data_IF_506327374547
#
_entry.id   IF_506327374547
#
_cell.length_a   1.000
_cell.length_b   1.000
_cell.length_c   1.000
_cell.angle_alpha   90.00
_cell.angle_beta   90.00
_cell.angle_gamma   90.00
#
_symmetry.space_group_name_H-M   'P 1'
#
loop_
_entity.id
_entity.type
_entity.pdbx_description
1 polymer ?
#
# COMPACT_ATOMS: atom_id res chain seq x y z
N UNK A 1 68.03 60.26 7.77
CA UNK A 1 67.79 59.32 8.18
C UNK A 1 66.30 59.39 7.49
N UNK A 2 66.09 58.82 6.51
CA UNK A 2 64.22 59.33 5.67
C UNK A 2 63.24 58.22 6.37
N UNK A 3 62.06 58.67 6.86
CA UNK A 3 61.32 57.73 7.33
C UNK A 3 59.78 57.25 5.88
N UNK A 4 60.06 56.32 5.76
CA UNK A 4 59.28 55.71 4.77
C UNK A 4 57.71 55.53 5.45
N UNK A 5 57.17 55.85 4.52
CA UNK A 5 55.09 56.00 5.12
C UNK A 5 54.84 55.08 4.56
N UNK A 6 54.53 53.89 4.64
CA UNK A 6 53.62 53.44 3.13
C UNK A 6 51.98 53.48 3.29
N UNK A 7 51.40 53.90 2.46
CA UNK A 7 49.90 54.32 2.35
C UNK A 7 49.21 52.78 2.74
N UNK A 8 48.12 53.21 3.51
CA UNK A 8 46.96 52.06 3.93
C UNK A 8 46.34 51.77 2.85
N UNK A 9 45.95 50.32 3.05
CA UNK A 9 45.34 49.86 1.74
C UNK A 9 43.64 50.45 1.85
N UNK A 10 42.87 50.99 0.84
CA UNK A 10 41.86 51.27 0.88
C UNK A 10 40.72 50.16 1.19
N UNK A 11 39.49 50.39 1.56
CA UNK A 11 38.36 49.75 2.38
C UNK A 11 38.41 48.25 1.84
N UNK A 12 38.51 46.91 1.72
CA UNK A 12 37.60 45.82 1.28
C UNK A 12 36.02 46.45 0.83
N UNK A 13 35.60 46.33 -0.34
CA UNK A 13 34.19 46.20 -0.76
C UNK A 13 33.70 44.76 -0.61
N UNK A 14 33.01 44.67 0.70
CA UNK A 14 32.44 43.18 0.78
C UNK A 14 30.82 43.61 0.34
N UNK A 15 30.70 43.13 -0.20
CA UNK A 15 29.30 43.13 -0.94
C UNK A 15 27.94 42.76 -0.04
N UNK A 16 27.15 43.19 -0.08
CA UNK A 16 25.97 43.79 0.78
C UNK A 16 24.95 42.75 1.10
N UNK A 17 25.45 41.21 1.91
CA UNK A 17 24.72 40.32 2.05
C UNK A 17 23.33 40.36 2.66
N UNK A 18 22.34 40.12 2.30
CA UNK A 18 21.09 40.20 2.82
C UNK A 18 21.14 39.35 4.45
N UNK A 19 21.00 40.24 5.15
CA UNK A 19 20.94 39.87 7.03
C UNK A 19 19.30 39.62 7.47
N UNK A 20 18.62 38.85 6.47
CA UNK A 20 17.34 38.78 6.83
C UNK A 20 17.36 37.56 5.88
N UNK A 21 17.30 36.27 6.66
CA UNK A 21 16.88 35.36 6.40
C UNK A 21 15.10 35.31 5.62
N UNK A 22 15.09 35.13 4.61
CA UNK A 22 13.46 35.19 4.06
C UNK A 22 12.87 33.80 4.29
N UNK A 23 11.62 33.59 4.26
CA UNK A 23 11.26 32.48 4.64
C UNK A 23 11.22 31.55 3.45
N UNK A 24 10.98 31.83 2.06
CA UNK A 24 11.98 30.94 1.02
C UNK A 24 13.37 30.58 1.03
N UNK A 25 14.40 31.23 1.93
CA UNK A 25 15.82 30.65 1.90
C UNK A 25 15.47 29.58 3.26
N UNK A 26 14.44 29.47 4.12
CA UNK A 26 14.21 28.05 5.06
C UNK A 26 13.76 26.99 3.88
N UNK A 27 13.99 26.03 3.82
CA UNK A 27 13.94 24.21 3.25
C UNK A 27 12.64 24.94 4.23
N UNK A 28 11.02 23.82 3.13
CA UNK A 28 9.94 23.52 4.15
C UNK A 28 10.43 22.75 5.07
N UNK A 29 9.89 22.57 6.47
CA UNK A 29 10.61 22.04 7.70
C UNK A 29 10.41 20.54 7.44
N UNK A 30 11.66 19.91 7.37
CA UNK A 30 11.91 18.62 6.41
C UNK A 30 10.82 17.73 7.37
N UNK A 31 9.49 17.18 6.79
CA UNK A 31 8.64 16.32 7.11
C UNK A 31 9.08 15.21 7.69
N UNK A 32 8.52 15.33 9.24
CA UNK A 32 9.38 14.50 10.39
C UNK A 32 8.66 13.28 9.62
N UNK A 33 7.78 12.72 8.68
CA UNK A 33 8.02 11.18 8.09
C UNK A 33 8.70 11.05 7.02
N UNK A 34 10.03 10.69 8.19
CA UNK A 34 11.15 9.23 7.66
C UNK A 34 10.35 8.71 6.69
N UNK A 35 10.56 8.45 5.20
CA UNK A 35 9.82 7.65 4.43
C UNK A 35 10.58 7.11 3.83
N UNK A 36 10.93 5.75 4.75
CA UNK A 36 11.52 4.44 4.33
C UNK A 36 11.42 3.87 3.68
N UNK A 37 12.60 3.32 2.52
CA UNK A 37 11.88 3.07 0.97
C UNK A 37 12.78 1.63 1.22
N UNK A 38 12.12 0.15 1.23
CA UNK A 38 13.34 -1.00 1.42
C UNK A 38 14.09 -1.30 0.27
N UNK A 39 13.82 -0.58 -0.91
CA UNK A 39 14.92 -0.63 -1.86
C UNK A 39 16.34 0.13 -2.21
N UNK A 40 15.75 0.91 -1.32
CA UNK A 40 17.14 2.51 -1.16
C UNK A 40 17.21 2.89 0.32
N UNK A 41 17.83 1.92 1.06
CA UNK A 41 18.31 2.19 2.39
C UNK A 41 18.91 4.05 2.28
N UNK A 42 18.88 4.39 2.78
CA UNK A 42 19.03 6.21 3.00
C UNK A 42 20.24 6.01 3.83
N UNK A 43 21.52 6.53 3.77
CA UNK A 43 22.53 6.64 4.74
C UNK A 43 22.60 6.75 5.89
N UNK A 44 21.44 7.83 6.28
CA UNK A 44 20.66 8.16 7.72
C UNK A 44 20.14 7.00 8.43
N UNK A 45 19.68 6.27 7.52
CA UNK A 45 18.96 4.91 8.74
C UNK A 45 19.83 3.93 9.09
N UNK A 46 21.02 3.55 8.68
CA UNK A 46 21.95 2.92 8.50
C UNK A 46 22.71 2.44 9.83
N UNK A 47 23.00 4.05 10.33
CA UNK A 47 23.67 3.52 12.39
C UNK A 47 22.19 3.59 13.24
N UNK A 48 21.41 3.82 12.88
CA UNK A 48 20.05 2.97 13.35
C UNK A 48 19.65 1.80 13.37
N UNK A 49 20.07 1.22 12.57
CA UNK A 49 19.74 -0.51 12.20
C UNK A 49 20.98 -1.20 12.51
N UNK A 50 22.21 -0.58 12.64
CA UNK A 50 23.71 -1.07 13.34
C UNK A 50 23.28 -0.89 14.64
N UNK A 51 23.20 0.45 15.44
CA UNK A 51 22.68 0.57 16.99
C UNK A 51 21.38 -0.92 17.37
N UNK A 52 20.38 -0.90 16.72
CA UNK A 52 19.56 -1.83 16.83
C UNK A 52 20.37 -3.78 16.62
N UNK A 53 21.16 -3.65 15.46
CA UNK A 53 21.69 -5.18 15.94
C UNK A 53 22.86 -5.38 16.98
N UNK A 54 23.35 -3.75 17.40
CA UNK A 54 24.45 -4.21 18.23
C UNK A 54 23.42 -4.60 19.57
N UNK A 55 22.08 -3.97 19.79
CA UNK A 55 21.49 -3.92 20.87
C UNK A 55 20.91 -5.25 21.27
N UNK A 56 20.72 -6.39 19.74
CA UNK A 56 19.92 -7.52 20.02
C UNK A 56 21.36 -8.56 20.29
N UNK A 57 22.64 -8.37 19.16
CA UNK A 57 23.37 -9.00 19.96
C UNK A 57 24.39 -9.19 21.17
N UNK A 58 23.92 -7.78 21.68
CA UNK A 58 24.39 -7.70 23.32
C UNK A 58 23.58 -8.86 23.98
N UNK A 59 22.26 -9.19 23.53
CA UNK A 59 21.62 -10.06 24.59
C UNK A 59 22.10 -11.50 23.91
N UNK A 60 22.79 -11.91 22.58
CA UNK A 60 22.94 -13.27 22.31
C UNK A 60 21.55 -13.27 21.14
N UNK A 61 20.95 -12.34 20.91
CA UNK A 61 19.73 -12.57 20.26
C UNK A 61 19.81 -12.13 18.50
N UNK A 62 19.64 -13.18 17.50
CA UNK A 62 19.53 -12.60 16.22
C UNK A 62 18.13 -12.42 15.43
N UNK A 63 17.72 -11.20 14.54
CA UNK A 63 16.37 -11.33 14.53
C UNK A 63 15.69 -11.05 12.83
N UNK A 64 14.96 -11.66 11.93
CA UNK A 64 15.10 -11.73 10.94
C UNK A 64 13.41 -10.19 11.23
N UNK A 65 13.60 -9.76 10.16
CA UNK A 65 12.24 -8.62 10.32
C UNK A 65 12.27 -8.35 9.05
N UNK A 66 11.34 -8.99 8.30
CA UNK A 66 10.81 -8.26 6.89
C UNK A 66 10.39 -6.97 7.13
N UNK A 67 10.41 -6.06 6.05
CA UNK A 67 10.41 -4.71 6.04
C UNK A 67 10.15 -4.39 4.88
N UNK A 68 8.81 -3.57 4.84
CA UNK A 68 8.57 -2.66 3.36
C UNK A 68 7.23 -1.87 3.24
N UNK A 69 6.05 -1.74 2.47
CA UNK A 69 5.33 -0.72 3.06
C UNK A 69 3.55 -1.67 2.87
N UNK A 70 2.94 -1.46 3.99
CA UNK A 70 1.90 -1.58 4.25
C UNK A 70 0.47 -0.71 4.12
N UNK A 71 -0.68 -1.27 3.71
CA UNK A 71 -1.77 -0.71 3.71
C UNK A 71 -2.00 0.50 4.32
N UNK A 72 -2.18 1.96 3.47
CA UNK A 72 -2.55 3.49 4.07
C UNK A 72 -3.74 3.56 4.90
N UNK A 73 -3.80 3.84 5.97
CA UNK A 73 -4.64 3.50 6.69
C UNK A 73 -5.78 5.30 6.72
N UNK A 74 -6.85 5.17 6.44
CA UNK A 74 -7.43 5.92 5.92
C UNK A 74 -7.81 7.39 7.47
N UNK A 75 -6.80 6.92 8.72
CA UNK A 75 -6.83 7.87 9.71
C UNK A 75 -5.89 9.32 9.45
N UNK A 76 -5.68 9.03 7.83
CA UNK A 76 -4.42 10.61 7.33
C UNK A 76 -2.91 10.36 8.11
N UNK A 77 -2.42 9.11 8.75
CA UNK A 77 -1.01 9.01 9.26
C UNK A 77 -0.64 9.02 8.10
N UNK A 78 0.78 9.16 7.88
CA UNK A 78 1.67 8.82 6.38
C UNK A 78 2.86 7.65 7.11
N UNK A 79 2.15 7.06 8.13
CA UNK A 79 3.10 5.97 8.04
C UNK A 79 3.06 4.76 7.48
N UNK A 80 3.19 4.80 6.19
CA UNK A 80 2.83 3.57 5.00
C UNK A 80 3.86 2.42 5.32
N UNK A 81 4.81 2.64 6.15
CA UNK A 81 5.71 1.55 6.75
C UNK A 81 4.95 0.03 7.49
N UNK A 82 5.48 -0.80 7.26
CA UNK A 82 5.24 -2.22 7.76
C UNK A 82 6.51 -3.14 8.05
N UNK A 83 6.77 -3.65 9.06
CA UNK A 83 7.75 -4.72 9.70
C UNK A 83 6.72 -5.45 10.11
N UNK A 84 7.43 -6.85 9.45
CA UNK A 84 6.71 -7.99 10.50
C UNK A 84 8.68 -9.04 10.74
N UNK A 85 8.16 -9.24 12.08
CA UNK A 85 9.35 -10.14 12.60
C UNK A 85 9.07 -11.86 12.35
N UNK A 86 10.23 -12.29 11.28
CA UNK A 86 9.56 -13.43 10.71
C UNK A 86 9.86 -14.60 11.98
N UNK A 87 11.49 -14.72 12.50
CA UNK A 87 12.24 -14.86 13.58
C UNK A 87 11.22 -14.66 15.17
N UNK A 88 10.48 -16.13 15.74
CA UNK A 88 9.68 -16.50 16.89
C UNK A 88 10.25 -15.62 17.98
N UNK A 89 9.84 -14.75 18.51
CA UNK A 89 10.42 -13.74 19.41
C UNK A 89 9.16 -14.64 20.86
N UNK A 90 9.77 -14.51 21.92
CA UNK A 90 9.06 -14.67 23.21
C UNK A 90 8.74 -13.02 23.71
N UNK A 91 8.19 -13.18 24.96
CA UNK A 91 8.19 -11.52 25.54
C UNK A 91 9.05 -11.32 26.03
N UNK A 92 9.99 -11.72 26.00
CA UNK A 92 11.31 -10.75 27.05
C UNK A 92 11.87 -10.35 25.37
N UNK A 93 12.31 -11.10 24.79
CA UNK A 93 12.52 -10.80 23.53
C UNK A 93 11.57 -9.44 22.73
N UNK A 94 11.14 -9.39 22.79
CA UNK A 94 9.98 -8.35 22.40
C UNK A 94 10.29 -6.98 23.02
N UNK A 95 10.39 -7.15 24.22
CA UNK A 95 10.83 -6.32 24.86
C UNK A 95 11.87 -5.74 24.69
N UNK A 96 12.67 -6.02 24.18
CA UNK A 96 14.31 -6.05 24.01
C UNK A 96 14.02 -5.16 22.48
N UNK A 97 13.33 -5.76 21.37
CA UNK A 97 13.58 -5.00 20.17
C UNK A 97 12.54 -4.25 20.05
N UNK A 98 11.64 -4.03 20.63
CA UNK A 98 10.62 -3.04 21.20
C UNK A 98 11.30 -1.33 21.91
N UNK A 99 11.89 -1.88 22.42
CA UNK A 99 13.07 -0.81 23.60
C UNK A 99 13.97 -0.44 22.57
N UNK A 100 14.63 -1.35 21.45
CA UNK A 100 15.82 -1.00 20.86
C UNK A 100 15.57 -0.40 20.31
N UNK A 101 14.33 -0.33 18.86
CA UNK A 101 13.82 0.44 17.95
C UNK A 101 13.48 1.83 18.43
N UNK A 102 12.83 1.99 19.97
CA UNK A 102 12.17 3.21 20.19
C UNK A 102 13.64 3.84 20.61
N UNK A 103 14.67 3.77 20.86
CA UNK A 103 15.96 4.07 21.30
C UNK A 103 16.62 4.76 20.04
N UNK A 104 16.58 3.90 19.12
CA UNK A 104 16.78 4.31 17.35
C UNK A 104 16.28 5.20 17.06
N UNK A 105 14.68 5.31 17.26
CA UNK A 105 13.85 6.42 16.86
C UNK A 105 14.40 7.79 17.42
N UNK A 106 14.57 7.49 18.85
CA UNK A 106 15.00 8.87 19.42
C UNK A 106 16.68 9.41 19.27
N UNK A 107 17.34 8.54 18.74
CA UNK A 107 18.79 8.90 18.57
C UNK A 107 19.59 8.98 17.35
N UNK A 108 18.34 8.47 16.56
CA UNK A 108 18.98 8.59 14.95
C UNK A 108 17.83 8.81 13.85
N UNK A 109 16.90 9.46 14.43
CA UNK A 109 15.18 9.79 13.81
C UNK A 109 15.00 9.13 12.89
N UNK A 110 15.40 7.64 13.49
CA UNK A 110 14.62 6.64 12.62
C UNK A 110 12.67 6.47 12.69
N UNK A 111 12.44 7.51 12.90
CA UNK A 111 11.10 7.60 13.04
C UNK A 111 10.04 6.97 13.70
N UNK A 112 8.86 7.61 14.17
CA UNK A 112 7.99 6.13 14.97
C UNK A 112 7.61 5.22 14.44
N UNK A 113 7.18 5.86 12.94
CA UNK A 113 6.63 5.08 11.90
C UNK A 113 7.47 3.61 12.46
N UNK A 114 8.63 2.70 12.55
CA UNK A 114 9.27 1.60 13.11
C UNK A 114 8.76 1.46 14.19
N UNK A 115 8.71 1.97 15.13
CA UNK A 115 7.92 1.68 17.05
C UNK A 115 6.00 1.00 16.48
N UNK A 116 5.68 2.02 15.41
CA UNK A 116 4.03 1.75 15.13
C UNK A 116 3.61 0.73 14.38
N UNK A 117 5.28 0.38 13.47
CA UNK A 117 5.03 -0.73 12.64
C UNK A 117 5.13 -2.01 13.05
N UNK A 118 5.99 -1.90 14.19
CA UNK A 118 6.17 -3.38 14.85
C UNK A 118 4.98 -3.66 15.60
N UNK A 119 4.38 -2.59 16.51
CA UNK A 119 3.26 -2.91 17.41
C UNK A 119 2.24 -3.32 16.52
N UNK A 120 1.98 -2.74 15.32
CA UNK A 120 1.43 -3.66 14.36
C UNK A 120 1.27 -4.53 13.89
N UNK A 121 2.32 -4.95 13.75
CA UNK A 121 2.98 -6.55 13.22
C UNK A 121 2.51 -7.68 13.94
N UNK A 122 2.13 -7.46 15.37
CA UNK A 122 1.77 -8.43 16.17
C UNK A 122 0.46 -9.02 15.90
N UNK A 123 -0.42 -8.56 15.41
CA UNK A 123 -1.78 -8.50 15.05
C UNK A 123 -1.54 -8.66 13.13
N UNK A 124 -1.25 -7.95 12.25
CA UNK A 124 -0.45 -8.28 11.30
C UNK A 124 -0.18 -9.50 10.45
N UNK A 125 0.58 -9.80 11.36
CA UNK A 125 1.68 -11.21 11.22
C UNK A 125 0.46 -12.35 10.42
N UNK A 126 -0.53 -12.85 11.29
CA UNK A 126 -1.26 -14.09 10.62
C UNK A 126 -2.07 -13.74 9.53
N UNK A 127 -2.38 -12.24 9.12
CA UNK A 127 -2.61 -12.05 8.15
C UNK A 127 -2.08 -11.75 6.77
N UNK A 128 -0.66 -12.24 6.98
CA UNK A 128 0.38 -11.72 6.28
C UNK A 128 1.05 -12.88 5.85
N UNK A 129 0.76 -14.63 6.96
CA UNK A 129 1.72 -15.20 5.94
C UNK A 129 2.06 -15.73 4.57
N UNK A 130 1.49 -15.54 3.75
CA UNK A 130 1.83 -16.19 2.24
C UNK A 130 2.55 -14.87 1.70
N UNK A 131 2.85 -14.00 2.42
CA UNK A 131 3.07 -12.52 2.10
C UNK A 131 4.75 -12.98 2.73
N UNK A 132 4.81 -13.06 4.26
CA UNK A 132 5.92 -14.13 4.70
C UNK A 132 6.55 -15.43 4.33
N UNK A 133 6.07 -16.26 3.30
CA UNK A 133 6.54 -16.87 2.78
C UNK A 133 6.84 -16.72 1.28
N UNK A 134 6.50 -15.58 0.46
CA UNK A 134 6.86 -15.18 -0.51
C UNK A 134 8.45 -14.88 -0.53
N UNK A 135 8.31 -14.04 0.52
CA UNK A 135 9.42 -12.69 0.92
C UNK A 135 10.41 -13.72 1.43
N UNK A 136 10.60 -14.73 2.25
CA UNK A 136 11.62 -15.44 2.43
C UNK A 136 12.07 -16.47 1.48
N UNK A 137 11.08 -16.81 0.25
CA UNK A 137 11.59 -17.34 -0.68
C UNK A 137 12.09 -16.92 -1.79
N UNK A 138 12.05 -15.49 -2.01
CA UNK A 138 12.46 -14.55 -2.53
C UNK A 138 13.72 -14.03 -2.10
N UNK A 139 14.17 -14.18 -1.01
CA UNK A 139 15.35 -14.23 0.27
C UNK A 139 16.11 -12.62 -0.15
N UNK A 140 15.51 -11.59 -0.26
CA UNK A 140 16.20 -10.01 -0.83
C UNK A 140 16.89 -9.60 0.30
N UNK A 141 17.87 -9.70 0.40
CA UNK A 141 18.54 -9.20 2.08
C UNK A 141 18.53 -8.02 1.79
N UNK A 142 18.05 -7.05 2.68
CA UNK A 142 17.86 -5.47 2.47
C UNK A 142 19.48 -5.01 3.41
N UNK A 143 19.28 -5.40 4.66
CA UNK A 143 20.37 -5.37 5.44
C UNK A 143 20.67 -6.12 6.16
N UNK A 144 22.15 -6.57 6.32
CA UNK A 144 22.30 -7.90 7.31
C UNK A 144 23.50 -7.58 8.31
N UNK A 145 23.43 -7.81 9.88
CA UNK A 145 24.70 -7.72 10.72
C UNK A 145 24.56 -8.46 11.83
N UNK A 146 25.23 -8.86 12.75
CA UNK A 146 25.16 -9.92 13.53
C UNK A 146 23.96 -10.34 14.92
N UNK A 147 23.19 -9.26 14.90
CA UNK A 147 22.17 -8.90 15.57
C UNK A 147 20.82 -8.96 15.10
N UNK A 148 20.47 -8.73 13.61
CA UNK A 148 19.59 -8.17 12.78
C UNK A 148 20.05 -8.45 11.40
N UNK A 149 18.63 -9.38 11.05
CA UNK A 149 18.48 -9.11 9.42
C UNK A 149 17.17 -8.63 8.91
N UNK A 150 17.55 -7.85 7.84
CA UNK A 150 16.21 -7.02 7.07
C UNK A 150 15.71 -8.31 5.90
N UNK A 151 14.71 -8.25 5.66
CA UNK A 151 14.12 -8.68 4.15
C UNK A 151 13.55 -8.02 3.83
N UNK A 152 13.67 -7.39 2.36
CA UNK A 152 12.82 -7.13 1.57
C UNK A 152 11.54 -7.82 1.40
N UNK A 153 9.70 -7.05 0.91
CA UNK A 153 8.91 -7.64 0.97
C UNK A 153 8.77 -8.02 -0.56
N UNK A 154 8.20 -9.29 -0.71
CA UNK A 154 8.11 -9.71 -2.56
C UNK A 154 7.24 -9.13 -3.28
N UNK A 155 8.44 -8.77 -4.50
CA UNK A 155 9.01 -7.58 -5.78
C UNK A 155 6.97 -7.66 -6.02
N UNK A 156 6.37 -8.90 -5.92
CA UNK A 156 4.86 -9.04 -7.17
C UNK A 156 4.32 -8.02 -5.84
N UNK A 157 3.87 -8.25 -4.71
CA UNK A 157 3.59 -7.36 -3.48
C UNK A 157 3.69 -5.80 -3.57
N UNK A 158 5.23 -5.29 -3.64
CA UNK A 158 5.76 -4.47 -3.40
C UNK A 158 5.26 -3.53 -4.98
N UNK A 159 5.71 -4.61 -5.92
CA UNK A 159 4.65 -3.61 -7.23
C UNK A 159 3.51 -3.15 -6.97
N UNK A 160 2.35 -4.46 -6.75
CA UNK A 160 1.17 -4.29 -6.38
C UNK A 160 0.75 -2.67 -5.24
N UNK A 161 1.94 -2.81 -4.57
CA UNK A 161 1.44 -1.64 -3.48
C UNK A 161 1.68 -0.40 -4.14
N UNK A 162 2.53 -0.42 -4.55
CA UNK A 162 3.44 1.35 -5.07
C UNK A 162 1.98 1.41 -6.86
N UNK A 163 1.76 0.49 -7.14
CA UNK A 163 0.26 0.73 -7.95
C UNK A 163 -1.12 1.15 -7.12
N UNK A 164 -1.21 0.68 -6.11
CA UNK A 164 -2.26 1.19 -4.96
C UNK A 164 -2.04 2.27 -4.54
N UNK A 165 -0.66 3.11 -4.58
CA UNK A 165 -0.36 4.35 -3.88
C UNK A 165 -0.78 5.42 -4.82
N UNK A 166 -0.39 4.83 -6.48
CA UNK A 166 -0.29 5.78 -7.58
C UNK A 166 -2.45 5.82 -7.37
N UNK A 167 -2.77 5.05 -7.95
CA UNK A 167 -4.73 5.11 -7.84
C UNK A 167 -5.24 6.15 -6.86
N UNK A 168 -4.90 6.23 -6.05
CA UNK A 168 -5.06 7.20 -4.43
C UNK A 168 -4.87 8.09 -4.36
N UNK A 169 -3.90 8.88 -5.36
CA UNK A 169 -3.40 9.97 -5.35
C UNK A 169 -4.08 11.23 -6.63
N UNK A 170 -4.29 12.15 -6.15
CA UNK A 170 -4.23 13.12 -7.18
C UNK A 170 -2.81 13.57 -8.43
N UNK A 171 -3.37 13.21 -9.84
CA UNK A 171 -1.95 13.19 -10.38
C UNK A 171 -0.89 14.82 -10.44
N UNK A 172 0.00 14.41 -10.28
CA UNK A 172 1.36 15.25 -9.97
C UNK A 172 2.29 15.06 -10.58
N UNK A 173 3.27 16.18 -10.49
CA UNK A 173 4.58 15.93 -10.84
C UNK A 173 5.53 15.08 -10.27
N UNK A 174 5.31 14.46 -9.35
CA UNK A 174 5.60 13.25 -8.73
C UNK A 174 5.43 12.03 -9.33
N UNK A 175 4.81 11.80 -10.35
CA UNK A 175 3.54 10.54 -10.33
C UNK A 175 4.42 10.19 -11.70
N UNK A 176 5.15 11.01 -12.71
CA UNK A 176 6.27 10.32 -13.79
C UNK A 176 7.31 9.67 -13.32
N UNK A 177 7.93 10.36 -12.17
CA UNK A 177 9.08 9.70 -11.18
C UNK A 177 8.61 8.23 -10.65
N UNK A 178 7.15 7.90 -10.04
CA UNK A 178 6.70 6.91 -9.20
C UNK A 178 5.96 5.73 -10.48
N UNK A 179 5.84 6.35 -11.95
CA UNK A 179 5.42 5.51 -12.95
C UNK A 179 6.37 4.48 -13.51
N UNK A 180 7.98 5.81 -13.87
CA UNK A 180 9.19 5.20 -13.92
C UNK A 180 9.39 4.13 -13.20
N UNK A 181 9.44 3.96 -11.61
CA UNK A 181 9.87 3.25 -10.57
C UNK A 181 8.65 1.93 -10.72
N UNK A 182 7.56 2.10 -11.21
CA UNK A 182 6.85 0.98 -11.37
C UNK A 182 6.88 0.17 -12.53
N UNK A 183 7.48 0.90 -13.79
CA UNK A 183 8.09 0.37 -14.78
C UNK A 183 9.38 -0.37 -14.69
N UNK A 184 10.24 -0.01 -13.60
CA UNK A 184 11.49 -0.67 -13.29
C UNK A 184 11.44 -1.49 -12.31
N UNK A 185 10.38 -1.91 -11.49
CA UNK A 185 9.85 -3.00 -10.83
C UNK A 185 9.36 -3.87 -11.49
N UNK A 186 8.88 -3.93 -12.71
CA UNK A 186 8.28 -4.36 -13.06
C UNK A 186 9.08 -5.41 -14.51
N UNK A 187 10.42 -4.52 -15.20
CA UNK A 187 11.75 -5.33 -15.57
C UNK A 187 12.16 -5.82 -14.53
N UNK A 188 12.47 -5.68 -13.11
CA UNK A 188 13.14 -6.72 -12.43
C UNK A 188 11.95 -8.17 -12.39
N UNK A 189 10.99 -8.05 -12.01
CA UNK A 189 10.20 -9.25 -12.16
C UNK A 189 10.02 -9.55 -12.92
N UNK A 190 10.42 -9.34 -14.78
CA UNK A 190 10.22 -10.13 -15.92
C UNK A 190 11.55 -11.01 -15.43
N UNK A 191 12.22 -9.97 -15.27
CA UNK A 191 13.79 -10.40 -15.51
C UNK A 191 13.82 -11.67 -14.39
N UNK A 192 13.71 -11.77 -13.01
CA UNK A 192 13.23 -12.86 -12.18
C UNK A 192 12.42 -13.89 -12.66
N UNK A 193 11.59 -13.59 -13.83
CA UNK A 193 10.39 -14.52 -14.26
C UNK A 193 10.92 -15.34 -15.63
N UNK A 194 12.57 -15.09 -15.59
CA UNK A 194 13.24 -15.37 -17.02
C UNK A 194 12.44 -15.51 -18.44
N UNK A 195 12.23 -13.43 -18.42
CA UNK A 195 11.57 -12.71 -19.13
C UNK A 195 9.95 -13.11 -19.70
N UNK A 196 9.58 -14.00 -19.02
CA UNK A 196 8.08 -14.25 -18.69
C UNK A 196 7.14 -13.00 -19.07
N UNK A 197 6.20 -12.73 -19.59
CA UNK A 197 5.21 -11.81 -19.42
C UNK A 197 4.29 -12.19 -18.74
N UNK A 198 3.32 -11.26 -17.84
CA UNK A 198 2.66 -11.51 -16.70
C UNK A 198 1.27 -11.47 -17.48
N UNK A 199 0.16 -12.35 -17.06
CA UNK A 199 -1.23 -12.07 -17.56
C UNK A 199 -1.84 -11.18 -16.48
N UNK A 200 -2.53 -10.42 -16.94
CA UNK A 200 -3.51 -8.99 -16.37
C UNK A 200 -4.09 -9.71 -14.99
N UNK A 201 -4.73 -10.88 -15.53
CA UNK A 201 -5.56 -11.51 -14.43
C UNK A 201 -4.47 -12.39 -13.62
N UNK A 202 -3.33 -12.38 -13.01
CA UNK A 202 -2.34 -12.87 -12.27
C UNK A 202 -2.26 -11.77 -10.88
N UNK A 203 -1.98 -10.56 -11.79
CA UNK A 203 -2.11 -9.07 -10.58
C UNK A 203 -3.41 -9.47 -9.88
N UNK A 204 -4.69 -9.50 -10.42
CA UNK A 204 -5.96 -9.57 -9.69
C UNK A 204 -6.05 -10.85 -8.40
N UNK A 205 -5.27 -12.01 -8.80
CA UNK A 205 -5.57 -13.36 -7.74
C UNK A 205 -4.42 -13.26 -6.74
N UNK A 206 -3.24 -12.43 -7.11
CA UNK A 206 -2.62 -12.83 -6.24
C UNK A 206 -2.05 -11.49 -5.39
N UNK A 207 -2.03 -11.65 -4.18
CA UNK A 207 -2.86 -10.70 -2.83
C UNK A 207 -4.06 -10.10 -3.25
N UNK A 208 -5.04 -10.79 -3.36
CA UNK A 208 -6.38 -10.41 -3.51
C UNK A 208 -6.57 -9.08 -3.17
N UNK A 209 -6.56 -8.81 -1.48
CA UNK A 209 -6.55 -7.37 -0.56
C UNK A 209 -5.92 -6.53 -1.41
N UNK A 210 -5.49 -6.25 -2.35
CA UNK A 210 -4.67 -5.06 -2.57
C UNK A 210 -5.23 -5.43 -3.90
N UNK A 211 -6.44 -4.56 -4.57
CA UNK A 211 -7.05 -4.51 -5.73
C UNK A 211 -6.16 -3.04 -6.68
N UNK A 212 -5.82 -3.38 -7.93
CA UNK A 212 -5.37 -2.61 -8.47
C UNK A 212 -5.95 -2.24 -9.70
N UNK A 213 -6.12 -0.99 -10.25
CA UNK A 213 -6.98 -0.12 -11.38
C UNK A 213 -6.23 -0.72 -12.37
N UNK A 214 -6.78 -1.47 -13.16
CA UNK A 214 -6.92 -1.67 -14.86
C UNK A 214 -6.26 -0.69 -15.67
N UNK A 215 -6.84 0.10 -15.11
CA UNK A 215 -5.94 1.42 -16.49
C UNK A 215 -4.63 1.60 -16.10
N UNK A 216 -4.22 1.82 -15.12
CA UNK A 216 -2.68 1.90 -14.40
C UNK A 216 -1.85 0.63 -14.83
N UNK A 217 -2.51 -0.83 -14.82
CA UNK A 217 -1.69 -1.62 -15.36
C UNK A 217 -1.87 -1.79 -16.93
N UNK A 218 -2.94 -1.42 -17.48
CA UNK A 218 -2.74 -0.87 -19.34
C UNK A 218 -1.58 0.34 -19.48
N UNK A 219 -1.36 0.80 -18.96
CA UNK A 219 -1.11 2.29 -18.69
C UNK A 219 0.79 2.10 -18.65
N UNK A 220 0.73 1.33 -18.15
CA UNK A 220 2.22 0.48 -17.65
C UNK A 220 2.62 -0.33 -18.16
N UNK A 221 1.80 -1.15 -19.13
CA UNK A 221 2.09 -2.23 -20.16
C UNK A 221 2.60 -1.19 -21.11
N UNK A 222 1.59 0.08 -21.06
CA UNK A 222 2.25 0.62 -22.58
C UNK A 222 3.85 1.57 -22.36
N UNK A 223 3.91 1.84 -20.89
CA UNK A 223 5.10 2.11 -20.93
C UNK A 223 6.09 1.86 -21.11
N UNK A 224 6.17 0.50 -19.98
CA UNK A 224 6.75 -0.63 -20.52
C UNK A 224 7.68 -1.30 -22.10
N UNK A 225 6.17 -0.78 -22.80
CA UNK A 225 6.35 -1.38 -24.14
C UNK A 225 7.33 -0.38 -25.12
N UNK A 226 6.98 1.10 -24.53
CA UNK A 226 7.70 1.63 -25.07
C UNK A 226 9.47 1.89 -24.67
N UNK A 227 9.59 2.17 -23.82
CA UNK A 227 10.66 1.84 -22.84
C UNK A 227 12.15 0.68 -23.23
N UNK A 228 11.23 -0.77 -23.57
CA UNK A 228 11.63 -1.85 -23.48
C UNK A 228 11.75 -2.83 -24.63
N UNK A 229 10.30 -2.28 -25.56
CA UNK A 229 10.28 -2.68 -26.59
C UNK A 229 9.35 -4.12 -26.58
N UNK A 230 9.62 -4.68 -24.92
CA UNK A 230 8.97 -5.98 -25.16
C UNK A 230 7.55 -5.83 -24.53
N UNK A 231 6.67 -6.59 -24.72
CA UNK A 231 5.61 -6.83 -23.90
C UNK A 231 5.55 -7.62 -22.34
N UNK A 232 5.25 -6.73 -21.67
CA UNK A 232 5.10 -7.23 -19.99
C UNK A 232 3.76 -7.82 -19.60
N UNK A 233 2.93 -7.41 -19.84
CA UNK A 233 1.45 -7.37 -19.22
C UNK A 233 0.82 -8.01 -20.75
N UNK A 234 0.57 -9.35 -20.60
CA UNK A 234 -0.31 -9.69 -21.13
C UNK A 234 -2.15 -9.21 -20.91
N UNK A 235 -2.13 -8.74 -21.91
CA UNK A 235 -3.83 -7.68 -21.64
C UNK A 235 -4.70 -8.97 -22.50
N UNK A 236 -5.92 -8.53 -22.31
CA UNK A 236 -6.63 -10.10 -23.20
C UNK A 236 -7.46 -9.00 -24.13
N UNK A 237 -7.18 -9.52 -25.27
CA UNK A 237 -7.84 -8.99 -26.62
C UNK A 237 -8.97 -7.77 -26.95
N UNK A 238 -8.66 -6.77 -26.56
CA UNK A 238 -10.09 -5.45 -26.56
C UNK A 238 -10.73 -6.32 -27.66
N UNK A 239 -12.03 -6.56 -27.32
CA UNK A 239 -12.70 -6.65 -28.78
C UNK A 239 -12.74 -5.82 -29.47
N UNK A 240 -12.25 -5.58 -30.58
CA UNK A 240 -12.18 -4.36 -31.44
C UNK A 240 -13.40 -3.94 -32.25
N UNK A 241 -13.95 -2.84 -31.99
CA UNK A 241 -14.91 -2.14 -32.04
C UNK A 241 -15.33 -2.11 -34.05
N UNK A 242 -16.48 -2.55 -34.36
CA UNK A 242 -16.39 -2.89 -35.68
C UNK A 242 -16.32 -2.31 -36.53
N UNK A 243 -15.09 -2.43 -37.71
CA UNK A 243 -14.47 -1.45 -38.44
C UNK A 243 -15.81 -1.37 -39.94
N UNK A 244 -16.33 -0.20 -39.54
CA UNK A 244 -17.07 -0.19 -40.22
C UNK A 244 -16.71 -0.22 -41.99
N UNK A 245 -17.33 -1.20 -42.27
CA UNK A 245 -17.31 -1.62 -44.09
C UNK A 245 -17.67 -0.14 -44.42
N UNK A 246 -16.69 0.44 -45.64
CA UNK A 246 -17.80 1.52 -46.33
C UNK A 246 -18.86 1.14 -47.09
N UNK A 247 -19.52 1.90 -47.08
CA UNK A 247 -21.24 1.11 -47.95
C UNK A 247 -20.75 1.18 -49.81
N UNK A 248 -20.69 0.02 -49.62
CA UNK A 248 -20.43 -0.19 -51.60
C UNK A 248 -21.79 0.34 -52.13
N UNK A 249 -21.70 1.72 -52.52
CA UNK A 249 -23.51 1.80 -53.22
C UNK A 249 -23.36 0.87 -54.43
N UNK A 250 -24.45 0.47 -54.39
CA UNK A 250 -25.11 -0.54 -55.91
C UNK A 250 -25.69 0.68 -56.30
N UNK A 251 -26.00 0.94 -57.65
CA UNK A 251 -26.56 2.34 -58.42
C UNK A 251 -28.43 1.41 -58.72
N UNK A 252 -29.07 2.39 -58.61
CA UNK A 252 -30.38 1.89 -58.71
C UNK A 252 -31.09 1.85 -60.17
N UNK A 253 -31.46 0.66 -60.48
CA UNK A 253 -31.59 0.43 -61.65
C UNK A 253 -33.33 0.50 -61.24
N UNK A 254 -34.31 1.66 -62.44
CA UNK A 254 -35.80 1.94 -62.25
C UNK A 254 -35.93 0.62 -62.74
N UNK A 255 -37.91 0.24 -62.34
CA UNK A 255 -38.55 -0.92 -62.74
C UNK A 255 -39.82 0.37 -62.86
N UNK A 256 -40.89 0.26 -63.92
CA UNK A 256 -42.16 1.37 -63.99
C UNK A 256 -42.97 0.94 -62.91
N UNK A 257 -44.13 1.59 -62.99
CA UNK A 257 -45.41 1.49 -62.09
C UNK A 257 -46.30 1.58 -63.23
N UNK A 258 -47.43 1.03 -62.80
CA UNK A 258 -48.83 0.50 -63.45
C UNK A 258 -49.84 -0.43 -62.37
N UNK A 259 -51.00 0.45 -62.12
CA UNK A 259 -51.97 0.42 -61.75
C UNK A 259 -53.08 -0.81 -61.21
N UNK A 260 -53.91 -0.99 -60.32
CA UNK A 260 -54.91 -1.37 -60.33
C UNK A 260 -55.29 -2.76 -60.45
N UNK A 261 -56.25 -4.19 -60.29
CA UNK A 261 -57.46 -3.01 -59.58
C UNK A 261 -57.68 -4.56 -58.08
N UNK A 262 -58.49 -3.51 -57.23
CA UNK A 262 -59.80 -3.99 -56.33
C UNK A 262 -60.29 -5.02 -56.08
N UNK A 263 -60.24 -5.61 -54.59
CA UNK A 263 -61.16 -6.42 -54.22
C UNK A 263 -61.82 -6.73 -52.80
N UNK A 264 -63.16 -6.76 -52.44
CA UNK A 264 -63.03 -6.59 -51.18
C UNK A 264 -63.91 -8.06 -50.58
N UNK A 265 -63.18 -8.66 -49.35
CA UNK A 265 -64.06 -9.43 -48.49
C UNK A 265 -62.69 -10.20 -47.48
N UNK A 266 -63.00 -10.90 -46.44
CA UNK A 266 -64.61 -10.49 -45.12
C UNK A 266 -64.36 -11.20 -44.31
N UNK A 267 -64.15 -10.47 -42.87
CA UNK A 267 -64.55 -11.31 -41.61
C UNK A 267 -64.31 -12.90 -40.67
N UNK A 268 -63.32 -12.78 -39.78
CA UNK A 268 -63.75 -13.67 -38.68
C UNK A 268 -62.47 -13.38 -37.76
N UNK A 269 -62.30 -13.25 -36.53
CA UNK A 269 -62.95 -13.10 -35.23
C UNK A 269 -63.26 -14.60 -34.50
N UNK A 270 -62.03 -15.26 -33.53
CA UNK A 270 -62.20 -15.53 -32.41
C UNK A 270 -60.80 -15.39 -31.72
N UNK A 271 -60.98 -14.98 -30.45
CA UNK A 271 -61.74 -15.18 -29.17
C UNK A 271 -61.36 -16.18 -27.97
N UNK A 272 -59.93 -16.09 -27.15
CA UNK A 272 -60.49 -16.57 -26.23
C UNK A 272 -60.87 -17.56 -25.20
N UNK A 273 -61.22 -17.79 -24.01
CA UNK A 273 -59.94 -17.19 -22.89
C UNK A 273 -59.38 -18.51 -22.50
N UNK A 274 -58.80 -19.00 -21.20
CA UNK A 274 -58.68 -18.52 -19.90
C UNK A 274 -57.47 -19.01 -19.18
N UNK A 275 -56.63 -18.43 -18.30
CA UNK A 275 -56.97 -17.52 -17.04
C UNK A 275 -57.21 -17.82 -15.95
N UNK A 276 -56.71 -18.68 -14.34
CA UNK A 276 -56.82 -18.63 -13.30
C UNK A 276 -55.23 -18.96 -12.67
N UNK A 277 -54.65 -17.55 -11.86
CA UNK A 277 -55.25 -16.94 -10.54
C UNK A 277 -55.55 -17.29 -9.44
N UNK A 278 -54.86 -16.34 -8.25
CA UNK A 278 -55.19 -16.42 -6.91
C UNK A 278 -54.53 -16.99 -6.06
N UNK A 279 -54.18 -16.81 -4.97
CA UNK A 279 -54.09 -16.11 -4.25
C UNK A 279 -52.68 -15.78 -3.29
N UNK A 280 -51.89 -14.23 -2.86
CA UNK A 280 -52.15 -13.73 -1.44
C UNK A 280 -53.08 -13.61 -0.65
N UNK A 281 -53.22 -13.25 0.80
CA UNK A 281 -51.69 -12.49 1.88
C UNK A 281 -51.24 -14.08 2.39
N UNK A 282 -50.22 -13.44 3.30
CA UNK A 282 -50.31 -12.49 4.44
C UNK A 282 -49.28 -12.34 5.26
N UNK A 283 -48.90 -11.41 5.81
CA UNK A 283 -48.04 -10.77 7.29
C UNK A 283 -49.55 -10.44 8.06
N UNK A 284 -48.81 -10.18 9.73
CA UNK A 284 -47.20 -9.79 10.16
C UNK A 284 -47.89 -11.09 11.79
N UNK A 285 -46.70 -11.36 12.42
CA UNK A 285 -46.88 -11.51 13.28
C UNK A 285 -45.72 -10.75 14.35
N UNK A 286 -45.66 -9.74 15.40
CA UNK A 286 -44.91 -8.98 16.07
C UNK A 286 -44.24 -10.79 17.37
N UNK A 287 -43.21 -10.36 17.74
CA UNK A 287 -42.82 -11.05 19.40
C UNK A 287 -42.28 -9.98 20.26
N UNK A 288 -43.02 -9.72 21.14
CA UNK A 288 -42.15 -8.74 22.02
C UNK A 288 -42.40 -8.84 23.56
N UNK A 289 -42.10 -9.41 24.29
CA UNK A 289 -42.29 -9.58 25.74
C UNK A 289 -40.86 -10.39 26.37
N UNK A 290 -40.16 -9.67 27.46
CA UNK A 290 -40.38 -8.74 28.69
C UNK A 290 -39.39 -8.79 28.94
N UNK A 291 -39.13 -7.34 29.89
CA UNK A 291 -37.55 -6.78 31.04
C UNK A 291 -38.63 -7.55 32.18
N UNK A 292 -37.17 -8.35 32.87
CA UNK A 292 -37.59 -8.30 34.27
C UNK A 292 -36.31 -8.95 34.53
N UNK A 293 -35.22 -8.83 35.29
CA UNK A 293 -35.31 -7.39 36.45
C UNK A 293 -34.15 -7.46 37.21
N UNK A 294 -33.61 -6.04 37.57
CA UNK A 294 -32.58 -5.72 38.76
C UNK A 294 -32.75 -6.55 40.06
N UNK A 295 -31.70 -7.48 40.64
CA UNK A 295 -31.06 -6.04 41.56
C UNK A 295 -29.54 -6.29 41.20
N UNK A 296 -28.81 -5.17 41.59
CA UNK A 296 -29.08 -3.81 42.54
C UNK A 296 -28.51 -4.50 43.95
N UNK A 297 -27.31 -3.67 44.39
CA UNK A 297 -26.82 -3.07 45.29
C UNK A 297 -25.30 -3.73 46.08
N UNK A 298 -24.69 -3.01 46.80
CA UNK A 298 -23.46 -3.62 47.71
C UNK A 298 -22.76 -4.28 47.96
N UNK A 299 -21.36 -4.01 47.83
CA UNK A 299 -20.17 -4.31 49.09
C UNK A 299 -20.31 -3.39 49.85
N UNK A 300 -19.44 -3.27 50.66
CA UNK A 300 -18.23 -3.34 51.16
C UNK A 300 -17.62 -4.07 52.48
N UNK A 301 -16.53 -4.90 52.64
CA UNK A 301 -15.78 -4.71 53.44
C UNK A 301 -14.45 -5.62 53.74
N UNK A 302 -13.28 -5.35 54.16
CA UNK A 302 -11.93 -5.66 54.95
C UNK A 302 -12.18 -5.42 56.48
N UNK A 303 -11.44 -5.95 57.26
CA UNK A 303 -10.81 -6.72 57.64
C UNK A 303 -11.34 -7.11 59.17
N UNK A 304 -10.63 -8.52 59.78
CA UNK A 304 -10.23 -7.84 60.54
C UNK A 304 -8.08 -8.58 60.97
N UNK A 305 -8.06 -8.32 62.07
CA UNK A 305 -6.58 -8.35 62.75
C UNK A 305 -6.61 -9.72 63.65
N UNK A 306 -5.44 -10.14 63.58
CA UNK A 306 -5.45 -11.70 64.81
C UNK A 306 -4.94 -12.71 63.52
N UNK A 307 -4.27 -13.76 64.17
CA UNK A 307 -3.43 -14.29 65.41
C UNK A 307 -1.81 -13.92 65.42
N UNK A 308 -0.94 -13.76 66.28
CA UNK A 308 0.88 -14.72 66.56
C UNK A 308 0.87 -16.04 66.84
N UNK A 309 1.31 -16.84 65.93
CA UNK A 309 2.39 -18.03 66.69
C UNK A 309 3.55 -18.07 66.31
N UNK A 310 4.49 -18.05 67.48
CA UNK A 310 6.15 -18.34 67.28
C UNK A 310 5.88 -19.73 67.32
N UNK A 311 6.97 -20.31 66.87
CA UNK A 311 7.98 -21.85 67.26
C UNK A 311 8.88 -21.87 66.35
N UNK A 312 9.98 -21.82 66.58
CA UNK A 312 11.17 -23.26 66.15
C UNK A 312 10.78 -23.72 65.48
N UNK A 313 11.59 -23.86 64.54
CA UNK A 313 13.17 -25.17 64.33
C UNK A 313 14.09 -24.57 63.53
#
# INVERSE_FOLDING_TARGET
MGVIRFPRPTGIYVPNSPTRLTNDMISPPLSSDFNFDAETITPSTLPALEYISTKLQQRMMHVTLLVGRGKPYPTGEPSDLMIIPITSLDALGWRILERAIAKAAKKFSLGQSWSDALNRSQYERHANEYLVQQSILQNEVVFSQEGLTLLNMDRIYTFKRRLCILSNRPFSRTDDQSMASCVKLLHRLIDDFQGRPFSKAFFHRVYEQLNVRDDLLTAIAAAYKSAHKLDAIILPPQPKAEQQKPAIQKPAVRKPVTQKSVAQKSVAQKQAPKAVRVKRPAQPAKCSIQRIGAPAKRGPKTPPLGVRCDSNH
#
